data_IF_163932112242
#
_entry.id   IF_163932112242
#
_cell.length_a   1.000
_cell.length_b   1.000
_cell.length_c   1.000
_cell.angle_alpha   90.00
_cell.angle_beta   90.00
_cell.angle_gamma   90.00
#
_symmetry.space_group_name_H-M   'P 1'
#
loop_
_entity.id
_entity.type
_entity.pdbx_description
1 polymer ?
#
# COMPACT_ATOMS: atom_id res chain seq x y z
N UNK A 1 -7.80 19.38 -8.75
CA UNK A 1 -7.46 18.52 -9.30
C UNK A 1 -7.57 18.35 -11.41
N UNK A 2 -6.08 18.17 -11.52
CA UNK A 2 -5.25 17.57 -12.93
C UNK A 2 -6.49 16.62 -13.32
N UNK A 3 -6.65 16.40 -15.29
CA UNK A 3 -7.52 14.98 -15.36
C UNK A 3 -6.60 13.79 -15.53
N UNK A 4 -5.46 13.80 -14.99
CA UNK A 4 -4.91 12.48 -14.87
C UNK A 4 -4.56 12.26 -13.64
N UNK A 5 -4.55 13.09 -12.60
CA UNK A 5 -4.76 12.41 -11.07
C UNK A 5 -6.24 11.78 -11.06
N UNK A 6 -7.05 12.73 -11.32
CA UNK A 6 -8.17 12.47 -11.20
C UNK A 6 -8.79 10.86 -11.58
N UNK A 7 -8.43 10.37 -13.01
CA UNK A 7 -8.46 9.58 -13.78
C UNK A 7 -7.74 8.17 -12.69
N UNK A 8 -6.69 8.43 -12.72
CA UNK A 8 -5.40 7.50 -11.59
C UNK A 8 -6.17 6.87 -10.24
N UNK A 9 -6.85 8.62 -9.70
CA UNK A 9 -7.60 8.08 -8.21
C UNK A 9 -8.67 7.59 -8.41
N UNK A 10 -9.48 7.74 -8.94
CA UNK A 10 -11.36 7.10 -9.85
C UNK A 10 -10.38 5.54 -10.42
N UNK A 11 -9.42 5.34 -10.31
CA UNK A 11 -9.40 3.80 -10.96
C UNK A 11 -10.14 3.53 -12.65
N UNK A 12 -10.03 4.64 -13.34
CA UNK A 12 -10.92 5.25 -14.42
C UNK A 12 -10.88 3.91 -15.57
N UNK A 13 -9.23 3.22 -15.74
CA UNK A 13 -8.69 2.43 -16.96
C UNK A 13 -9.19 1.13 -16.31
N UNK A 14 -9.71 0.61 -17.27
CA UNK A 14 -10.53 -0.51 -16.59
C UNK A 14 -9.24 -2.01 -17.16
N UNK A 15 -8.80 -2.51 -16.37
CA UNK A 15 -7.64 -3.64 -16.33
C UNK A 15 -8.40 -4.83 -17.38
N UNK A 16 -7.61 -4.55 -18.52
CA UNK A 16 -7.89 -6.06 -19.36
C UNK A 16 -7.10 -6.98 -19.09
N UNK A 17 -7.62 -8.15 -19.77
CA UNK A 17 -7.28 -9.47 -19.17
C UNK A 17 -5.58 -9.62 -18.52
N UNK A 18 -4.91 -9.03 -19.54
CA UNK A 18 -3.52 -8.92 -19.58
C UNK A 18 -2.94 -8.29 -18.49
N UNK A 19 -3.18 -7.29 -17.55
CA UNK A 19 -3.33 -6.57 -16.79
C UNK A 19 -3.87 -7.24 -15.58
N UNK A 20 -4.65 -7.81 -15.80
CA UNK A 20 -5.16 -8.45 -14.42
C UNK A 20 -3.98 -9.94 -14.64
N UNK A 21 -3.61 -10.15 -15.61
CA UNK A 21 -2.35 -11.48 -15.55
C UNK A 21 -1.38 -10.90 -15.14
N UNK A 22 -0.57 -9.70 -15.23
CA UNK A 22 0.12 -9.38 -14.55
C UNK A 22 0.22 -8.65 -13.25
N UNK A 23 -0.62 -8.20 -12.64
CA UNK A 23 -1.22 -8.51 -11.13
C UNK A 23 -0.77 -9.33 -10.48
N UNK A 24 -1.52 -10.60 -11.24
CA UNK A 24 -1.59 -12.03 -10.53
C UNK A 24 -0.23 -12.68 -10.33
N UNK A 25 0.57 -12.28 -11.22
CA UNK A 25 2.02 -12.60 -11.23
C UNK A 25 3.18 -11.71 -10.07
N UNK A 26 2.90 -11.00 -10.38
CA UNK A 26 3.39 -9.80 -9.60
C UNK A 26 2.94 -10.41 -7.93
N UNK A 27 1.51 -10.66 -7.62
CA UNK A 27 1.35 -10.50 -6.35
C UNK A 27 1.77 -12.30 -5.47
N UNK A 28 1.79 -12.94 -6.49
CA UNK A 28 2.61 -14.57 -6.48
C UNK A 28 4.09 -13.89 -6.08
N UNK A 29 4.92 -13.56 -6.91
CA UNK A 29 6.54 -12.94 -6.79
C UNK A 29 6.40 -12.85 -5.77
N UNK A 30 6.02 -11.68 -5.11
CA UNK A 30 5.85 -10.91 -3.76
C UNK A 30 5.66 -12.11 -2.58
N UNK A 31 4.71 -13.20 -3.11
CA UNK A 31 4.26 -14.25 -1.62
C UNK A 31 5.72 -15.03 -2.26
N UNK A 32 6.34 -15.61 -3.19
CA UNK A 32 7.21 -16.86 -3.52
C UNK A 32 8.71 -16.33 -2.67
N UNK A 33 8.81 -14.55 -2.92
CA UNK A 33 10.32 -14.38 -2.04
C UNK A 33 9.68 -14.26 -0.91
N UNK A 34 8.84 -14.20 -0.20
CA UNK A 34 8.68 -13.73 1.04
C UNK A 34 8.85 -15.11 1.86
N UNK A 35 8.48 -16.23 0.84
CA UNK A 35 8.42 -17.44 1.41
C UNK A 35 9.97 -18.32 1.55
N UNK A 36 10.38 -18.10 0.13
CA UNK A 36 12.18 -18.68 -0.11
C UNK A 36 13.11 -18.07 0.85
N UNK A 37 12.43 -16.06 1.04
CA UNK A 37 13.79 -15.75 2.29
C UNK A 37 13.55 -16.30 3.68
N UNK A 38 12.27 -16.39 4.13
CA UNK A 38 11.47 -16.51 5.42
C UNK A 38 12.41 -17.91 5.27
N UNK A 39 12.41 -19.59 4.81
CA UNK A 39 12.58 -20.64 4.89
C UNK A 39 14.29 -20.88 4.45
N UNK A 40 14.95 -19.95 4.23
CA UNK A 40 15.96 -20.06 4.31
C UNK A 40 17.06 -19.24 4.99
N UNK A 41 16.96 -18.07 5.72
CA UNK A 41 17.00 -17.14 6.17
C UNK A 41 15.99 -16.67 7.74
N UNK A 42 14.83 -17.40 7.56
CA UNK A 42 14.26 -17.20 9.07
C UNK A 42 13.90 -15.28 9.01
N UNK A 43 13.84 -14.74 9.97
CA UNK A 43 13.72 -13.19 10.16
C UNK A 43 14.63 -12.38 9.09
N UNK A 44 15.74 -12.73 9.03
CA UNK A 44 16.91 -12.08 9.00
C UNK A 44 16.68 -11.86 7.19
N UNK A 45 16.00 -12.80 6.47
CA UNK A 45 15.40 -12.84 5.31
C UNK A 45 13.99 -12.22 5.30
N UNK A 46 13.59 -11.78 6.03
CA UNK A 46 12.29 -11.08 5.94
C UNK A 46 12.19 -9.43 6.29
N UNK A 47 13.27 -9.22 6.98
CA UNK A 47 13.65 -7.97 7.73
C UNK A 47 14.68 -7.26 5.79
N UNK A 48 15.40 -8.20 5.78
CA UNK A 48 15.70 -7.90 3.87
C UNK A 48 14.97 -7.40 3.09
N UNK A 49 13.83 -8.29 3.13
CA UNK A 49 12.87 -7.92 2.41
C UNK A 49 11.84 -6.63 2.35
N UNK A 50 11.41 -6.79 3.95
CA UNK A 50 11.00 -5.13 4.50
C UNK A 50 11.70 -4.05 4.11
N UNK A 51 13.19 -4.13 3.75
CA UNK A 51 14.20 -3.32 3.08
C UNK A 51 13.60 -3.00 2.20
N UNK A 52 13.57 -3.88 0.99
CA UNK A 52 13.37 -4.34 -0.22
C UNK A 52 11.90 -3.41 -0.58
N UNK A 53 10.87 -3.86 0.26
CA UNK A 53 9.07 -2.76 0.06
C UNK A 53 9.53 -1.55 0.28
N UNK A 54 10.43 -1.22 1.33
CA UNK A 54 10.70 0.43 2.00
C UNK A 54 10.90 0.92 1.36
N UNK A 55 12.17 0.48 0.57
CA UNK A 55 12.98 1.25 -0.75
C UNK A 55 12.22 1.62 -1.76
N UNK A 56 11.56 0.58 -2.52
CA UNK A 56 10.48 0.46 -3.30
C UNK A 56 9.58 1.67 -3.78
N UNK A 57 8.79 1.32 -2.29
CA UNK A 57 8.11 2.45 -1.90
C UNK A 57 8.52 4.00 -1.66
N UNK A 58 9.40 4.54 -1.41
CA UNK A 58 9.97 5.87 -1.51
C UNK A 58 10.01 5.93 -2.58
N UNK A 59 10.46 5.15 -3.99
CA UNK A 59 11.10 5.44 -5.26
C UNK A 59 9.59 5.48 -5.99
N UNK A 60 8.59 4.65 -5.80
CA UNK A 60 7.44 4.74 -6.32
C UNK A 60 6.42 6.25 -5.74
N UNK A 61 6.82 6.66 -4.86
CA UNK A 61 6.42 7.79 -3.76
C UNK A 61 6.92 9.29 -4.63
N UNK A 62 8.24 9.16 -4.66
CA UNK A 62 8.90 10.10 -5.83
C UNK A 62 8.11 10.52 -7.25
N UNK A 63 8.53 9.46 -7.73
CA UNK A 63 7.74 9.15 -9.28
C UNK A 63 6.22 9.52 -9.22
N UNK A 64 5.36 9.14 -8.10
CA UNK A 64 4.17 9.70 -8.13
C UNK A 64 3.98 10.82 -8.33
N UNK A 65 4.55 11.83 -7.24
CA UNK A 65 4.73 13.05 -6.48
C UNK A 65 5.08 13.71 -8.24
N UNK A 66 5.88 13.60 -8.66
CA UNK A 66 6.11 14.14 -10.27
C UNK A 66 5.17 13.72 -11.47
N UNK A 67 4.81 12.55 -11.57
CA UNK A 67 3.71 12.64 -12.50
C UNK A 67 2.33 12.92 -12.30
N UNK A 68 1.77 12.72 -10.80
CA UNK A 68 0.33 13.24 -10.91
C UNK A 68 0.15 14.64 -10.17
N UNK A 69 1.20 15.25 -9.83
CA UNK A 69 1.52 16.70 -9.32
C UNK A 69 0.64 16.43 -8.10
N UNK A 70 1.26 15.34 -7.07
CA UNK A 70 0.63 15.53 -5.65
C UNK A 70 1.72 16.26 -4.67
N UNK A 71 0.92 16.98 -3.81
CA UNK A 71 1.52 18.08 -3.03
C UNK A 71 1.91 17.45 -1.64
N UNK A 72 2.31 18.09 -0.90
CA UNK A 72 2.48 17.09 1.02
C UNK A 72 1.46 16.84 1.47
N UNK A 73 0.17 16.85 1.44
CA UNK A 73 -1.06 16.43 2.32
C UNK A 73 -1.69 15.57 2.69
N UNK A 74 -2.24 15.42 3.43
CA UNK A 74 -3.04 14.29 3.86
C UNK A 74 -3.93 13.80 2.78
N UNK A 75 -4.33 14.35 1.85
CA UNK A 75 -5.24 13.99 0.46
C UNK A 75 -4.28 13.50 -0.48
N UNK A 76 -3.60 14.03 -0.30
CA UNK A 76 -2.18 13.73 -1.68
C UNK A 76 -2.06 11.94 -1.29
N UNK A 77 -1.46 11.83 0.07
CA UNK A 77 -0.78 10.66 0.30
C UNK A 77 -2.25 9.78 0.22
N UNK A 78 -3.18 9.50 0.66
CA UNK A 78 -4.57 8.91 0.28
C UNK A 78 -5.01 8.98 -0.93
N UNK A 79 -4.81 9.59 -1.56
CA UNK A 79 -4.72 9.71 -3.52
C UNK A 79 -3.90 8.87 -3.88
N UNK A 80 -2.58 9.02 -3.34
CA UNK A 80 -1.43 7.84 -3.57
C UNK A 80 -1.56 6.25 -3.38
N UNK A 81 -2.25 6.23 -2.02
CA UNK A 81 -2.75 4.98 -1.57
C UNK A 81 -4.03 4.24 -2.52
N UNK A 82 -4.85 5.09 -2.71
CA UNK A 82 -5.86 5.06 -3.89
C UNK A 82 -5.20 4.27 -5.41
N UNK A 83 -4.23 5.28 -6.12
CA UNK A 83 -3.86 4.90 -6.87
C UNK A 83 -3.16 3.46 -7.20
N UNK A 84 -2.23 3.37 -5.95
CA UNK A 84 -1.35 1.85 -5.22
C UNK A 84 -2.32 0.94 -5.69
N UNK A 85 -3.50 0.82 -4.93
CA UNK A 85 -4.57 0.40 -4.50
C UNK A 85 -5.26 -0.58 -5.91
N UNK A 86 -5.66 0.10 -7.03
CA UNK A 86 -6.39 0.18 -7.83
C UNK A 86 -5.04 -0.13 -8.95
N UNK A 87 -3.66 -0.33 -8.62
CA UNK A 87 -2.56 -0.69 -9.71
C UNK A 87 -2.29 -2.01 -9.01
N UNK A 88 -2.68 -2.58 -7.89
CA UNK A 88 -2.75 -4.35 -7.49
C UNK A 88 -3.68 -4.67 -7.50
N UNK A 89 -5.07 -4.07 -7.90
CA UNK A 89 -5.97 -4.70 -8.04
C UNK A 89 -7.05 -4.71 -6.90
N UNK A 90 -6.69 -4.18 -5.85
CA UNK A 90 -7.16 -4.43 -4.73
C UNK A 90 -8.68 -3.49 -4.90
N UNK A 91 -9.49 -3.48 -3.43
CA UNK A 91 -10.36 -2.56 -3.69
C UNK A 91 -10.65 -2.43 -2.17
N UNK A 92 -10.48 -0.57 -2.19
CA UNK A 92 -9.93 -0.19 -1.33
C UNK A 92 -11.44 1.54 -1.00
N UNK A 93 -11.73 1.07 0.20
CA UNK A 93 -12.64 2.22 0.43
C UNK A 93 -11.78 2.84 1.69
N UNK A 94 -11.58 4.55 1.15
CA UNK A 94 -11.52 5.73 2.43
C UNK A 94 -13.22 5.81 3.25
N UNK A 95 -12.36 6.08 4.08
CA UNK A 95 -13.02 6.99 5.17
C UNK A 95 -12.69 7.91 6.14
N UNK A 96 -13.07 9.19 5.43
CA UNK A 96 -12.49 10.41 6.26
C UNK A 96 -13.20 10.45 7.51
N UNK A 97 -12.36 10.17 8.92
CA UNK A 97 -12.93 10.75 10.04
C UNK A 97 -12.84 12.20 10.56
N UNK A 98 -12.06 12.37 10.43
CA UNK A 98 -12.28 14.09 10.79
C UNK A 98 -10.92 14.88 8.87
N UNK A 99 -10.49 16.34 9.33
CA UNK A 99 -9.44 17.17 8.12
C UNK A 99 -8.13 15.96 8.36
N UNK A 100 -7.95 15.65 9.99
CA UNK A 100 -6.33 14.63 10.36
C UNK A 100 -6.51 13.37 9.60
N UNK A 101 -7.44 12.58 9.71
CA UNK A 101 -7.48 11.43 10.33
C UNK A 101 -8.49 10.86 8.35
N UNK A 102 -8.12 9.43 7.78
CA UNK A 102 -8.52 8.66 7.36
C UNK A 102 -8.24 7.72 7.60
N UNK A 103 -9.54 6.66 7.45
CA UNK A 103 -9.56 4.94 7.13
C UNK A 103 -9.50 4.42 6.18
N UNK A 104 -8.43 3.38 5.58
CA UNK A 104 -8.88 2.62 4.54
C UNK A 104 -9.20 0.93 4.98
N UNK A 105 -10.35 0.60 4.80
CA UNK A 105 -11.24 -0.50 4.54
C UNK A 105 -10.24 -0.84 3.31
N UNK A 106 -10.02 -2.64 3.00
CA UNK A 106 -9.57 -2.93 2.09
C UNK A 106 -10.81 -4.25 1.76
N UNK A 107 -12.04 -4.30 1.08
CA UNK A 107 -12.89 -4.88 0.64
C UNK A 107 -12.69 -6.48 -0.20
N UNK A 108 -11.13 -6.21 -0.59
CA UNK A 108 -10.59 -7.01 -1.38
C UNK A 108 -9.48 -6.84 -1.90
N UNK A 109 -8.42 -7.52 -1.14
CA UNK A 109 -6.95 -7.53 -1.21
C UNK A 109 -6.14 -8.52 -1.46
N UNK A 110 -6.22 -8.54 -2.97
CA UNK A 110 -5.36 -9.89 -3.96
C UNK A 110 -3.70 -10.43 -2.96
N UNK A 111 -3.12 -9.46 -2.54
CA UNK A 111 -1.79 -9.57 -1.61
C UNK A 111 -2.43 -10.68 -0.57
N UNK A 112 -3.49 -10.46 0.47
CA UNK A 112 -4.35 -11.64 1.14
C UNK A 112 -4.70 -13.03 1.10
N UNK A 113 -5.60 -12.97 -0.58
CA UNK A 113 -5.92 -13.72 -0.79
C UNK A 113 -4.66 -14.99 -1.68
N UNK A 114 -3.58 -14.20 -1.85
CA UNK A 114 -2.21 -15.58 -2.43
C UNK A 114 -1.63 -15.64 -1.15
N UNK A 115 -1.26 -15.13 0.10
CA UNK A 115 -1.00 -15.29 1.33
C UNK A 115 -1.81 -15.99 2.00
N UNK A 116 -3.12 -16.19 1.82
CA UNK A 116 -3.84 -17.55 2.66
C UNK A 116 -3.78 -18.63 2.05
N UNK A 117 -3.25 -18.54 0.81
CA UNK A 117 -3.18 -20.46 -0.16
C UNK A 117 -2.18 -20.71 0.55
N UNK A 118 -1.16 -20.34 1.21
CA UNK A 118 0.02 -20.94 2.02
C UNK A 118 0.18 -20.88 3.69
N UNK A 119 -1.02 -20.46 4.09
CA UNK A 119 -1.27 -20.24 5.03
C UNK A 119 -0.31 -19.49 6.14
N UNK A 120 0.23 -18.42 5.55
CA UNK A 120 1.37 -17.26 6.33
C UNK A 120 1.00 -15.89 6.13
N UNK A 121 0.82 -14.77 6.89
CA UNK A 121 0.56 -13.57 5.59
C UNK A 121 1.64 -12.30 6.09
N UNK A 122 1.99 -12.03 4.93
CA UNK A 122 3.38 -11.64 4.88
C UNK A 122 3.09 -10.26 4.77
N UNK A 123 1.84 -9.27 5.13
CA UNK A 123 1.21 -8.04 5.40
C UNK A 123 2.36 -7.01 6.21
N UNK A 124 3.03 -7.98 6.89
CA UNK A 124 3.74 -6.58 7.74
C UNK A 124 5.52 -6.64 7.54
N UNK A 125 5.52 -7.58 6.09
CA UNK A 125 6.71 -7.53 5.72
C UNK A 125 6.56 -6.76 4.27
N UNK A 126 5.67 -7.25 3.47
CA UNK A 126 5.79 -6.63 2.30
C UNK A 126 4.57 -5.34 1.68
N UNK A 127 3.14 -5.67 2.27
CA UNK A 127 2.21 -4.06 2.07
C UNK A 127 2.82 -3.47 2.99
N UNK A 128 2.82 -3.34 4.49
CA UNK A 128 2.80 -2.30 5.49
C UNK A 128 4.60 -1.67 5.16
N UNK A 129 4.86 -2.11 4.86
CA UNK A 129 6.07 -0.69 4.93
C UNK A 129 6.33 -0.38 3.55
N UNK A 130 5.90 -1.31 2.92
CA UNK A 130 5.76 -0.15 1.14
C UNK A 130 4.58 1.00 1.20
N UNK A 131 3.72 0.37 1.70
CA UNK A 131 2.53 1.82 1.78
C UNK A 131 2.67 3.04 2.39
N UNK A 132 3.64 2.27 4.00
CA UNK A 132 4.15 3.38 4.66
C UNK A 132 5.47 4.30 4.34
N UNK A 133 6.50 3.65 3.27
CA UNK A 133 7.17 4.62 2.58
C UNK A 133 6.01 5.42 1.33
N UNK A 134 5.63 4.80 0.92
CA UNK A 134 4.61 6.04 -0.17
C UNK A 134 4.04 7.00 0.53
N UNK A 135 3.13 6.56 1.48
CA UNK A 135 2.62 7.63 2.47
C UNK A 135 3.67 9.14 2.76
N UNK A 136 4.51 7.95 3.61
CA UNK A 136 6.05 9.78 4.22
C UNK A 136 6.18 10.00 3.28
N UNK A 137 6.81 9.27 1.87
CA UNK A 137 7.45 9.81 1.10
C UNK A 137 6.56 11.04 -0.26
N UNK A 138 5.04 10.66 -0.01
CA UNK A 138 4.24 11.63 -0.76
C UNK A 138 4.16 12.94 1.01
N UNK A 139 3.95 12.62 1.60
CA UNK A 139 4.25 13.88 2.52
C UNK A 139 4.60 13.49 4.13
N UNK A 140 5.52 13.98 4.20
CA UNK A 140 6.35 13.80 5.25
C UNK A 140 5.85 14.21 7.11
N UNK A 141 4.47 14.28 7.02
CA UNK A 141 4.24 15.02 8.28
C UNK A 141 2.74 14.14 8.72
N UNK A 142 3.27 12.99 7.53
CA UNK A 142 2.01 11.70 7.70
C UNK A 142 2.60 10.33 8.38
N UNK A 143 1.67 10.08 9.45
CA UNK A 143 2.04 8.35 9.86
C UNK A 143 0.76 7.33 9.24
N UNK A 144 1.61 6.28 9.39
CA UNK A 144 0.28 5.24 8.70
C UNK A 144 0.24 4.69 10.20
N UNK A 145 -1.17 3.81 10.30
CA UNK A 145 -1.61 2.99 11.34
C UNK A 145 -2.20 2.11 10.84
N UNK A 146 -2.37 0.84 11.93
CA UNK A 146 -2.71 -0.64 11.68
C UNK A 146 -4.38 -0.53 12.47
N UNK A 147 -5.53 -0.30 12.04
CA UNK A 147 -6.29 -0.03 12.84
C UNK A 147 -6.90 -1.28 13.09
N UNK A 148 -6.73 -2.32 12.29
CA UNK A 148 -6.64 -3.66 12.16
C UNK A 148 -6.19 -4.43 11.41
N UNK A 149 -5.18 -5.43 11.91
CA UNK A 149 -4.13 -6.54 11.23
C UNK A 149 -5.51 -7.38 10.45
N UNK A 150 -4.99 -7.61 9.30
CA UNK A 150 -5.32 -9.09 8.51
C UNK A 150 -5.48 -10.13 9.38
N UNK A 151 -6.70 -10.91 9.31
CA UNK A 151 -6.31 -12.36 9.67
C UNK A 151 -6.74 -13.12 8.63
N UNK A 152 -6.58 -15.02 9.10
CA UNK A 152 -7.54 -15.80 8.08
C UNK A 152 -8.76 -15.53 7.55
N UNK A 153 -9.33 -14.60 8.49
CA UNK A 153 -11.32 -14.38 7.73
C UNK A 153 -11.07 -13.10 7.03
N UNK A 154 -10.45 -12.20 7.54
CA UNK A 154 -10.47 -10.40 7.16
C UNK A 154 -9.17 -10.29 6.42
N UNK A 155 -9.46 -9.15 5.41
CA UNK A 155 -8.54 -7.93 5.32
C UNK A 155 -8.13 -7.15 6.13
N UNK A 156 -7.13 -6.70 5.99
CA UNK A 156 -6.18 -5.51 6.79
C UNK A 156 -7.98 -3.60 7.02
N UNK A 157 -7.46 -3.73 7.90
CA UNK A 157 -8.07 -1.85 7.74
C UNK A 157 -6.39 -0.81 8.30
N UNK A 158 -6.33 -0.28 7.43
CA UNK A 158 -5.50 1.01 8.09
C UNK A 158 -5.67 2.54 8.21
N UNK A 159 -4.67 3.22 8.66
CA UNK A 159 -4.87 4.59 8.63
C UNK A 159 -3.97 5.92 8.28
N UNK A 160 -4.12 6.67 7.51
CA UNK A 160 -3.07 7.57 7.76
C UNK A 160 -3.80 9.18 8.45
N UNK A 161 -2.90 9.73 9.47
CA UNK A 161 -3.11 10.76 10.13
C UNK A 161 -1.94 11.82 9.99
N UNK A 162 -2.35 12.77 10.58
CA UNK A 162 -1.66 14.13 10.17
C UNK A 162 -0.95 14.42 11.45
N UNK A 163 0.76 14.03 11.26
CA UNK A 163 1.04 14.39 12.85
C UNK A 163 1.38 15.77 13.33
N UNK A 164 0.56 15.65 14.50
CA UNK A 164 0.92 17.19 15.29
C UNK A 164 2.39 17.57 15.02
N UNK A 165 2.40 19.10 15.11
CA UNK A 165 3.45 19.65 15.35
C UNK A 165 3.97 19.67 16.36
N UNK A 166 4.91 18.35 16.85
CA UNK A 166 5.69 18.20 18.37
C UNK A 166 5.55 19.82 18.83
N UNK A 167 4.72 20.27 19.76
CA UNK A 167 4.48 21.42 20.45
C UNK A 167 6.37 21.72 21.18
N UNK A 168 6.95 22.36 20.98
CA UNK A 168 7.93 22.25 21.37
C UNK A 168 8.01 23.43 22.55
#
# INVERSE_FOLDING_TARGET
MGIMRTAAVKGIIPAGNKVTELRSNLTRLMNECAIVLEERFGQEGLDALTEVFSRLGSQDAKSMKERLRLDNGLEDASDAWKVIGHMFGAKMNDTWKSEEYVEFDHPFCPQHSEFQKHNALYCDTVCLPYVKAVAEGIAPGISVGVVRKATKDSTCIKSLELEKPRSE
#
